data_IF_559803908991
#
_entry.id   IF_559803908991
#
_cell.length_a   1.000
_cell.length_b   1.000
_cell.length_c   1.000
_cell.angle_alpha   90.00
_cell.angle_beta   90.00
_cell.angle_gamma   90.00
#
_symmetry.space_group_name_H-M   'P 1'
#
loop_
_entity.id
_entity.type
_entity.pdbx_description
1 polymer ?
#
# COMPACT_ATOMS: atom_id res chain seq x y z
N UNK A 1 11.14 27.50 27.25
CA UNK A 1 11.50 26.73 25.93
C UNK A 1 9.74 27.25 25.13
N UNK A 2 9.89 28.06 24.09
CA UNK A 2 8.64 28.76 23.09
C UNK A 2 8.71 27.53 21.99
N UNK A 3 7.66 26.56 22.49
CA UNK A 3 6.73 25.66 21.78
C UNK A 3 6.70 26.29 20.27
N UNK A 4 7.60 26.33 19.21
CA UNK A 4 6.97 26.99 18.20
C UNK A 4 6.45 26.11 17.67
N UNK A 5 4.97 26.38 17.30
CA UNK A 5 4.05 26.12 16.63
C UNK A 5 4.54 26.37 15.01
N UNK A 6 5.12 25.38 14.25
CA UNK A 6 4.95 25.50 12.68
C UNK A 6 3.53 25.24 12.29
N UNK A 7 3.02 26.56 12.15
CA UNK A 7 1.82 27.22 11.00
C UNK A 7 1.58 25.46 9.72
N UNK A 8 1.27 24.58 10.27
CA UNK A 8 0.63 23.77 9.25
C UNK A 8 0.65 24.71 8.00
N UNK A 9 1.77 24.79 6.74
CA UNK A 9 1.28 25.21 5.48
C UNK A 9 0.42 24.57 5.19
N UNK A 10 -0.82 25.29 4.26
CA UNK A 10 -2.02 24.96 3.88
C UNK A 10 -1.74 24.12 2.37
N UNK A 11 -1.56 22.98 3.20
CA UNK A 11 -1.42 21.91 1.46
C UNK A 11 -2.66 22.06 0.52
N UNK A 12 -2.58 22.49 -0.99
CA UNK A 12 -3.59 22.03 -1.58
C UNK A 12 -3.44 21.06 -2.56
N UNK A 13 -4.46 20.25 -2.67
CA UNK A 13 -4.58 19.41 -3.51
C UNK A 13 -5.47 19.38 -4.95
N UNK A 14 -4.53 19.46 -6.24
CA UNK A 14 -5.39 19.78 -7.28
C UNK A 14 -5.16 18.72 -9.01
N UNK A 15 -5.94 18.54 -9.35
CA UNK A 15 -5.69 17.74 -10.61
C UNK A 15 -4.44 18.57 -11.76
N UNK A 16 -3.77 17.63 -11.95
CA UNK A 16 -2.11 18.10 -12.98
C UNK A 16 -2.70 17.72 -14.68
N UNK A 17 -2.54 19.01 -15.33
CA UNK A 17 -3.02 18.28 -16.84
C UNK A 17 -2.30 19.38 -17.78
N UNK A 18 -1.30 20.39 -17.32
CA UNK A 18 -0.54 21.42 -17.89
C UNK A 18 0.80 20.30 -18.36
N UNK A 19 1.65 20.58 -18.91
CA UNK A 19 2.91 20.16 -19.53
C UNK A 19 3.73 20.67 -19.01
N UNK A 20 4.15 22.20 -18.35
CA UNK A 20 4.72 22.35 -16.82
C UNK A 20 4.58 21.48 -15.60
N UNK A 21 4.10 21.60 -14.81
CA UNK A 21 3.73 20.88 -13.82
C UNK A 21 3.55 19.57 -14.25
N UNK A 22 3.30 18.63 -15.19
CA UNK A 22 3.70 16.82 -15.75
C UNK A 22 5.22 16.78 -15.36
N UNK A 23 5.73 17.51 -15.97
CA UNK A 23 7.34 17.64 -15.53
C UNK A 23 7.83 18.03 -14.74
N UNK A 24 7.27 18.73 -13.61
CA UNK A 24 7.67 18.77 -12.34
C UNK A 24 7.46 17.13 -11.75
N UNK A 25 6.62 16.54 -11.78
CA UNK A 25 6.11 15.71 -11.57
C UNK A 25 6.99 14.26 -11.91
N UNK A 26 7.59 14.32 -13.28
CA UNK A 26 9.25 13.71 -13.07
C UNK A 26 9.86 13.56 -12.52
N UNK A 27 10.54 15.07 -11.84
CA UNK A 27 11.47 15.55 -11.19
C UNK A 27 11.00 15.14 -10.22
N UNK A 28 10.04 15.17 -9.68
CA UNK A 28 9.39 14.57 -7.91
C UNK A 28 9.29 13.13 -8.15
N UNK A 29 9.17 12.37 -8.95
CA UNK A 29 9.40 10.90 -9.02
C UNK A 29 10.77 10.51 -8.71
N UNK A 30 11.89 11.23 -9.61
CA UNK A 30 13.28 11.04 -8.74
C UNK A 30 14.18 11.39 -7.90
N UNK A 31 13.34 12.47 -7.40
CA UNK A 31 13.31 13.07 -5.36
C UNK A 31 12.89 12.19 -4.67
N UNK A 32 11.99 11.33 -4.42
CA UNK A 32 11.01 10.52 -3.76
C UNK A 32 12.10 9.35 -3.86
N UNK A 33 12.28 8.44 -4.92
CA UNK A 33 12.43 7.18 -4.74
C UNK A 33 14.05 7.29 -5.86
N UNK A 34 14.54 8.23 -5.80
CA UNK A 34 16.12 8.17 -5.93
C UNK A 34 15.74 6.95 -7.78
N UNK A 35 14.62 7.53 -8.50
CA UNK A 35 14.34 6.16 -9.99
C UNK A 35 16.07 6.64 -10.99
N UNK A 36 15.99 6.03 -11.56
CA UNK A 36 16.72 6.01 -12.97
C UNK A 36 15.55 6.51 -13.52
N UNK A 37 16.31 7.11 -14.80
CA UNK A 37 15.71 7.74 -15.99
C UNK A 37 14.89 6.62 -16.59
N UNK A 38 14.79 5.66 -16.37
CA UNK A 38 14.17 4.26 -17.38
C UNK A 38 13.20 3.90 -16.01
N UNK A 39 13.20 4.55 -14.94
CA UNK A 39 11.85 4.26 -13.99
C UNK A 39 11.03 5.43 -13.65
N UNK A 40 11.03 6.18 -14.26
CA UNK A 40 10.52 7.07 -14.91
C UNK A 40 9.30 7.19 -15.39
N UNK A 41 7.93 7.25 -15.17
CA UNK A 41 6.80 7.90 -15.95
C UNK A 41 7.09 9.09 -16.58
N UNK A 42 7.36 9.04 -17.82
CA UNK A 42 7.74 10.50 -18.34
C UNK A 42 6.13 11.75 -18.68
N UNK A 43 6.42 12.85 -18.53
CA UNK A 43 5.37 13.20 -18.71
C UNK A 43 4.25 13.05 -19.86
N UNK A 44 4.52 12.79 -21.03
CA UNK A 44 3.74 12.54 -22.26
C UNK A 44 2.96 11.43 -21.82
N UNK A 45 3.12 10.02 -21.08
CA UNK A 45 2.53 9.73 -20.56
C UNK A 45 1.39 10.31 -19.47
N UNK A 46 1.91 10.62 -18.54
CA UNK A 46 1.01 11.30 -17.45
C UNK A 46 -0.47 11.96 -18.28
N UNK A 47 -0.32 12.82 -19.27
CA UNK A 47 -0.91 13.93 -19.94
C UNK A 47 -1.82 12.97 -21.26
N UNK A 48 -1.12 11.61 -21.20
CA UNK A 48 -2.16 10.66 -22.21
C UNK A 48 -3.32 10.22 -21.52
N UNK A 49 -2.78 9.44 -19.79
CA UNK A 49 -3.25 8.90 -19.24
C UNK A 49 -4.82 9.69 -18.83
N UNK A 50 -3.96 11.07 -18.41
CA UNK A 50 -5.32 12.04 -17.74
C UNK A 50 -6.20 12.48 -18.91
N UNK A 51 -5.88 12.70 -19.66
CA UNK A 51 -6.84 12.80 -20.82
C UNK A 51 -7.50 11.94 -21.40
N UNK A 52 -7.19 10.25 -20.87
CA UNK A 52 -8.13 9.06 -20.86
C UNK A 52 -8.92 8.82 -20.27
N UNK A 53 -9.13 9.73 -19.15
CA UNK A 53 -9.97 9.16 -17.74
C UNK A 53 -8.98 8.70 -16.41
N UNK A 54 -7.84 8.76 -17.05
CA UNK A 54 -6.53 8.81 -15.64
C UNK A 54 -7.01 9.78 -14.86
N UNK A 55 -5.88 9.54 -14.02
CA UNK A 55 -6.34 10.76 -12.85
C UNK A 55 -4.67 10.82 -12.35
N UNK A 56 -4.09 12.20 -12.53
CA UNK A 56 -2.78 12.44 -11.81
C UNK A 56 -3.21 14.09 -11.28
N UNK A 57 -2.95 13.81 -9.72
CA UNK A 57 -2.96 14.79 -8.84
C UNK A 57 -1.60 15.33 -8.49
N UNK A 58 -1.47 16.70 -7.93
CA UNK A 58 -0.70 16.86 -6.98
C UNK A 58 -1.00 17.77 -5.84
N UNK A 59 0.06 17.43 -4.95
CA UNK A 59 -0.17 18.49 -3.36
C UNK A 59 0.74 19.77 -3.84
N UNK A 60 0.64 20.80 -3.59
CA UNK A 60 1.18 22.16 -3.76
C UNK A 60 1.29 22.79 -2.48
N UNK A 61 2.13 23.64 -2.49
CA UNK A 61 2.28 24.36 -0.50
C UNK A 61 1.65 26.07 -1.04
N UNK A 62 1.73 26.71 -0.12
CA UNK A 62 0.92 27.59 -0.48
C UNK A 62 1.75 28.92 -1.64
N UNK A 63 3.08 28.66 -1.59
CA UNK A 63 4.10 29.35 -2.80
C UNK A 63 3.96 28.93 -4.15
N UNK A 64 2.92 27.34 -4.56
CA UNK A 64 2.93 26.97 -5.53
C UNK A 64 3.89 25.53 -5.43
N UNK A 65 4.78 24.99 -4.76
CA UNK A 65 5.75 24.22 -4.80
C UNK A 65 5.12 22.76 -4.71
N UNK A 66 5.18 22.01 -5.68
CA UNK A 66 4.77 20.72 -5.67
C UNK A 66 5.64 19.62 -4.92
N UNK A 67 5.24 19.26 -3.86
CA UNK A 67 5.49 18.22 -2.53
C UNK A 67 5.33 16.87 -2.71
N UNK A 68 4.28 16.53 -3.50
CA UNK A 68 3.39 15.13 -3.60
C UNK A 68 2.81 14.91 -4.71
N UNK A 69 2.44 13.96 -5.36
CA UNK A 69 1.52 13.37 -6.33
C UNK A 69 0.82 12.46 -5.99
N UNK A 70 0.09 11.61 -6.81
CA UNK A 70 -0.59 10.02 -7.21
C UNK A 70 -1.08 10.46 -8.64
N UNK A 71 -0.45 9.27 -9.38
CA UNK A 71 -1.19 8.98 -10.92
C UNK A 71 -1.84 7.20 -10.76
N UNK A 72 -2.23 7.63 -11.09
CA UNK A 72 -3.44 6.54 -11.98
C UNK A 72 -3.78 6.45 -13.23
N UNK A 73 -3.66 5.22 -13.88
CA UNK A 73 -4.79 5.40 -15.36
C UNK A 73 -5.61 4.21 -15.46
N UNK A 74 -6.71 4.36 -16.49
CA UNK A 74 -7.71 3.35 -16.22
C UNK A 74 -7.37 1.63 -16.58
N UNK A 75 -7.65 1.02 -15.79
CA UNK A 75 -7.33 -0.67 -16.09
C UNK A 75 -8.73 -1.40 -16.11
N UNK A 76 -8.51 -2.61 -17.11
CA UNK A 76 -10.24 -3.00 -17.49
C UNK A 76 -10.05 -4.36 -16.83
N UNK A 77 -10.71 -5.01 -16.11
CA UNK A 77 -10.80 -6.66 -15.59
C UNK A 77 -12.13 -7.26 -15.50
N UNK A 78 -12.47 -8.15 -16.11
CA UNK A 78 -13.55 -9.20 -15.98
C UNK A 78 -15.00 -8.41 -16.54
N UNK A 79 -14.37 -7.59 -17.49
CA UNK A 79 -15.99 -6.68 -18.48
C UNK A 79 -15.83 -5.29 -17.91
N UNK A 80 -15.03 -5.11 -16.47
CA UNK A 80 -15.12 -3.44 -16.32
C UNK A 80 -14.25 -2.84 -15.60
N UNK A 81 -14.36 -1.37 -16.46
CA UNK A 81 -13.00 -0.80 -15.98
C UNK A 81 -12.91 -0.43 -14.32
N UNK A 82 -11.88 -0.26 -14.05
CA UNK A 82 -11.32 0.19 -12.36
C UNK A 82 -10.04 1.14 -12.69
N UNK A 83 -9.74 1.90 -12.09
CA UNK A 83 -8.51 3.02 -12.13
C UNK A 83 -7.49 2.21 -11.33
N UNK A 84 -6.23 1.81 -12.06
CA UNK A 84 -5.39 1.62 -11.58
C UNK A 84 -4.32 2.34 -11.09
N UNK A 85 -3.95 2.74 -9.91
CA UNK A 85 -3.24 3.94 -8.68
C UNK A 85 -1.75 3.33 -9.02
N UNK A 86 -1.41 4.04 -10.13
CA UNK A 86 0.10 3.56 -10.17
C UNK A 86 1.28 3.89 -9.48
N UNK A 87 1.02 5.04 -8.96
CA UNK A 87 1.95 5.96 -8.26
C UNK A 87 1.43 6.57 -6.93
N UNK A 88 2.12 7.00 -5.68
CA UNK A 88 1.59 8.04 -5.03
C UNK A 88 2.69 8.08 -4.07
N UNK A 89 3.27 9.17 -4.20
CA UNK A 89 4.39 9.89 -3.20
C UNK A 89 4.33 11.41 -2.75
N UNK A 90 4.77 11.26 -1.90
CA UNK A 90 5.49 13.00 -0.98
C UNK A 90 6.87 12.92 -0.76
N UNK A 91 7.41 14.33 -0.80
CA UNK A 91 8.61 14.69 -0.37
C UNK A 91 8.91 13.95 1.10
N UNK A 92 10.23 13.55 1.51
CA UNK A 92 10.60 13.21 2.68
C UNK A 92 10.26 14.84 3.87
N UNK A 93 10.56 15.71 3.83
CA UNK A 93 10.49 16.74 4.21
C UNK A 93 8.75 17.29 4.40
N UNK A 94 7.71 16.89 3.88
CA UNK A 94 6.45 16.88 4.15
C UNK A 94 5.88 15.82 3.99
N UNK A 95 6.63 14.57 4.55
CA UNK A 95 5.78 13.06 5.04
C UNK A 95 5.32 13.55 6.78
N UNK A 96 4.14 12.91 7.07
CA UNK A 96 3.90 12.57 8.51
C UNK A 96 2.55 14.34 8.62
N UNK A 97 2.47 14.89 7.38
CA UNK A 97 0.85 15.85 7.56
C UNK A 97 0.06 15.38 6.80
N UNK A 98 -0.10 14.06 6.64
CA UNK A 98 -1.17 13.26 6.28
C UNK A 98 -1.49 13.30 4.59
N UNK A 99 -0.45 14.49 3.92
CA UNK A 99 -0.39 14.88 2.47
C UNK A 99 -0.80 13.24 2.08
N UNK A 100 -0.54 11.83 1.72
CA UNK A 100 -0.23 10.64 1.34
C UNK A 100 -2.07 10.28 1.47
N UNK A 101 -2.49 10.81 2.26
CA UNK A 101 -4.19 10.24 2.78
C UNK A 101 -4.92 11.04 2.01
N UNK A 102 -4.73 12.85 2.24
CA UNK A 102 -5.12 13.49 1.01
C UNK A 102 -5.53 13.23 -0.11
N UNK A 103 -3.84 12.94 -0.92
CA UNK A 103 -4.06 12.23 -2.44
C UNK A 103 -4.58 11.27 -2.43
N UNK A 104 -5.06 10.44 -1.52
CA UNK A 104 -5.80 9.46 -1.63
C UNK A 104 -6.99 9.51 -1.87
N UNK A 105 -7.57 10.26 -0.95
CA UNK A 105 -8.89 10.60 -0.80
C UNK A 105 -9.40 11.55 -1.62
N UNK A 106 -8.77 12.30 -2.59
CA UNK A 106 -9.06 12.87 -3.65
C UNK A 106 -8.92 12.40 -4.94
N UNK A 107 -8.06 11.08 -5.02
CA UNK A 107 -8.00 10.39 -5.87
C UNK A 107 -9.64 9.17 -6.13
N UNK A 108 -9.80 9.09 -4.72
CA UNK A 108 -11.20 8.20 -4.70
C UNK A 108 -12.49 9.39 -5.48
N UNK A 109 -12.50 10.54 -5.23
CA UNK A 109 -13.24 11.30 -4.83
C UNK A 109 -13.20 11.63 -6.86
N UNK A 110 -11.97 11.90 -7.47
CA UNK A 110 -11.93 11.93 -8.90
C UNK A 110 -12.24 10.10 -9.43
N UNK A 111 -12.16 9.21 -8.88
CA UNK A 111 -12.40 8.09 -9.82
C UNK A 111 -13.84 8.29 -9.03
N UNK A 112 -14.27 8.36 -8.10
CA UNK A 112 -16.44 8.03 -8.12
C UNK A 112 -16.78 9.34 -9.11
N UNK A 113 -16.23 10.84 -9.57
CA UNK A 113 -17.08 11.33 -10.55
C UNK A 113 -16.93 10.82 -12.08
N UNK A 114 -15.25 10.27 -12.19
CA UNK A 114 -15.11 9.32 -13.06
C UNK A 114 -16.18 7.87 -13.76
N UNK A 115 -17.25 7.89 -12.62
CA UNK A 115 -18.05 6.17 -12.25
C UNK A 115 -17.44 5.28 -11.79
N UNK A 116 -16.02 4.99 -11.78
CA UNK A 116 -14.93 3.87 -11.78
C UNK A 116 -15.79 3.61 -9.68
N UNK A 117 -15.49 2.47 -8.94
CA UNK A 117 -16.11 1.93 -8.31
C UNK A 117 -14.54 1.46 -7.55
N UNK A 118 -13.59 1.82 -8.23
CA UNK A 118 -12.92 0.40 -7.67
C UNK A 118 -11.65 1.11 -8.07
N UNK A 119 -10.65 1.63 -7.17
CA UNK A 119 -9.31 1.24 -7.21
C UNK A 119 -8.36 0.09 -6.95
N UNK A 120 -7.65 0.12 -7.85
CA UNK A 120 -6.28 -1.00 -7.70
C UNK A 120 -4.98 -0.57 -7.47
N UNK A 121 -3.93 -1.15 -6.68
CA UNK A 121 -2.73 -1.04 -6.90
C UNK A 121 -2.08 -1.90 -6.00
N UNK A 122 -0.58 -2.28 -5.90
CA UNK A 122 0.57 -2.71 -5.75
C UNK A 122 0.95 -2.41 -4.68
N UNK A 123 1.28 -2.99 -3.86
CA UNK A 123 2.58 -2.40 -2.34
C UNK A 123 3.57 -3.81 -2.11
N UNK A 124 4.89 -3.70 -1.86
CA UNK A 124 5.51 -4.65 -0.57
C UNK A 124 4.48 -5.08 0.28
N UNK A 125 4.10 -6.28 0.51
CA UNK A 125 3.92 -6.89 2.01
C UNK A 125 4.54 -6.75 3.11
N UNK A 126 5.53 -6.69 3.08
CA UNK A 126 7.11 -6.34 4.03
C UNK A 126 7.04 -5.03 4.27
N UNK A 127 6.67 -4.01 3.58
CA UNK A 127 6.77 -2.48 3.89
C UNK A 127 5.51 -2.53 4.78
N UNK A 128 5.38 -2.62 6.36
CA UNK A 128 4.75 -2.31 7.84
C UNK A 128 3.90 -0.99 7.30
N UNK A 129 4.46 0.30 7.20
CA UNK A 129 4.21 1.34 7.13
C UNK A 129 2.70 1.48 5.65
N UNK A 130 2.93 0.85 4.60
CA UNK A 130 2.15 0.67 3.62
C UNK A 130 1.08 -0.11 4.10
N UNK A 131 1.47 -1.36 4.65
CA UNK A 131 0.04 -2.24 5.19
C UNK A 131 -0.52 -1.50 6.01
N UNK A 132 -0.46 -1.09 7.08
CA UNK A 132 -1.06 0.12 8.13
C UNK A 132 -1.98 1.05 7.18
N UNK A 133 -1.07 2.10 6.35
CA UNK A 133 -1.65 2.70 5.35
C UNK A 133 -2.79 2.15 4.15
N UNK A 134 -2.67 1.38 3.95
CA UNK A 134 -3.73 1.02 2.89
C UNK A 134 -4.64 -0.01 3.58
N UNK A 135 -4.60 -0.75 4.73
CA UNK A 135 -5.26 -1.74 5.52
C UNK A 135 -6.23 -0.97 6.17
N UNK A 136 -5.81 -0.18 7.15
CA UNK A 136 -5.99 0.04 8.50
C UNK A 136 -6.65 1.55 8.15
N UNK A 137 -5.97 2.68 7.51
CA UNK A 137 -6.25 4.23 6.99
C UNK A 137 -7.21 4.26 6.13
N UNK A 138 -7.07 3.15 4.88
CA UNK A 138 -7.60 3.35 3.54
C UNK A 138 -9.21 2.74 3.56
N UNK A 139 -8.99 0.98 4.14
CA UNK A 139 -9.93 0.30 4.59
C UNK A 139 -9.62 -0.47 3.39
N UNK A 140 -8.91 -0.91 2.24
CA UNK A 140 -8.49 -1.49 1.03
C UNK A 140 -8.99 -2.91 1.81
N UNK A 141 -9.00 -3.83 0.80
CA UNK A 141 -8.74 -5.76 1.15
C UNK A 141 -7.62 -5.86 -0.27
N UNK A 142 -7.39 -7.55 0.54
CA UNK A 142 -6.03 -8.03 -0.47
C UNK A 142 -6.49 -9.25 -0.67
N UNK A 143 -6.27 -9.87 -1.78
CA UNK A 143 -6.38 -11.67 -2.15
C UNK A 143 -5.68 -12.22 -2.86
N UNK A 144 -4.71 -11.24 -3.14
CA UNK A 144 -3.59 -11.71 -5.08
C UNK A 144 -2.09 -11.55 -4.15
N UNK A 145 -1.62 -12.24 -4.47
CA UNK A 145 -0.07 -12.20 -3.72
C UNK A 145 0.62 -13.16 -5.07
N UNK A 146 1.42 -11.20 -5.85
CA UNK A 146 2.37 -12.03 -6.71
C UNK A 146 3.82 -12.20 -6.28
N UNK A 147 4.40 -13.24 -6.67
CA UNK A 147 5.99 -13.44 -6.72
C UNK A 147 6.79 -12.87 -7.88
N UNK A 148 7.69 -12.23 -7.39
CA UNK A 148 8.62 -11.34 -8.04
C UNK A 148 8.23 -10.60 -9.35
N UNK A 149 6.73 -9.53 -8.85
CA UNK A 149 6.15 -9.12 -10.03
C UNK A 149 6.66 -8.25 -11.07
N UNK A 150 7.61 -7.41 -10.43
CA UNK A 150 8.45 -6.57 -11.67
C UNK A 150 9.81 -7.21 -11.79
N UNK A 151 10.38 -8.49 -11.63
CA UNK A 151 11.44 -9.24 -11.61
C UNK A 151 12.48 -8.49 -10.47
N UNK A 152 13.73 -8.72 -11.07
CA UNK A 152 15.00 -7.72 -10.59
C UNK A 152 15.03 -6.30 -10.66
N UNK A 153 14.76 -5.74 -9.50
CA UNK A 153 14.89 -4.52 -9.34
C UNK A 153 15.98 -3.57 -8.73
N UNK A 154 16.86 -2.71 -9.70
CA UNK A 154 17.84 -2.14 -9.13
C UNK A 154 17.73 -0.92 -7.86
N UNK A 155 16.54 -0.60 -7.83
CA UNK A 155 16.30 0.51 -7.38
C UNK A 155 16.67 0.32 -5.16
N UNK A 156 16.51 1.69 -4.71
CA UNK A 156 17.10 1.28 -2.76
C UNK A 156 16.28 0.46 -1.94
N UNK A 157 15.08 0.75 -2.72
CA UNK A 157 13.89 -0.38 -2.11
C UNK A 157 13.67 -1.82 -1.90
N UNK A 158 14.21 -2.14 -3.03
CA UNK A 158 13.64 -3.87 -3.59
C UNK A 158 15.43 -4.81 -3.96
N UNK A 159 16.56 -3.60 -3.82
CA UNK A 159 17.72 -4.31 -4.27
C UNK A 159 17.91 -5.65 -3.75
N UNK A 160 18.25 -6.80 -4.02
CA UNK A 160 19.28 -8.22 -3.73
C UNK A 160 17.78 -9.04 -3.24
N UNK A 161 16.47 -8.59 -3.21
CA UNK A 161 15.09 -9.40 -2.87
C UNK A 161 14.06 -9.57 -4.32
N UNK A 162 13.31 -10.48 -4.38
CA UNK A 162 12.20 -10.36 -5.17
C UNK A 162 11.36 -9.46 -4.93
N UNK A 163 10.68 -9.19 -6.10
CA UNK A 163 9.53 -7.96 -6.08
C UNK A 163 8.04 -8.53 -5.47
N UNK A 164 8.54 -9.21 -4.65
CA UNK A 164 6.81 -9.62 -4.09
C UNK A 164 5.84 -8.65 -4.30
N UNK A 165 4.57 -8.83 -4.40
CA UNK A 165 3.45 -7.30 -4.54
C UNK A 165 2.31 -8.07 -3.81
N UNK A 166 1.56 -7.61 -3.17
CA UNK A 166 0.35 -7.82 -2.51
C UNK A 166 -0.71 -6.71 -3.49
N UNK A 167 -1.81 -7.21 -4.44
CA UNK A 167 -2.45 -6.06 -5.13
C UNK A 167 -3.87 -6.10 -4.09
N UNK A 168 -4.08 -4.83 -4.03
CA UNK A 168 -5.05 -4.38 -3.60
C UNK A 168 -6.27 -3.97 -3.39
N UNK A 169 -7.64 -4.08 -3.43
CA UNK A 169 -8.79 -3.90 -3.95
C UNK A 169 -9.38 -2.77 -3.13
N UNK A 170 -9.38 -1.68 -3.67
CA UNK A 170 -9.88 -0.40 -2.95
C UNK A 170 -11.54 -0.09 -3.47
N UNK A 171 -12.53 -0.81 -2.84
CA UNK A 171 -14.08 -0.65 -2.92
C UNK A 171 -14.23 0.69 -2.44
N UNK A 172 -14.70 1.65 -3.45
CA UNK A 172 -14.92 3.01 -2.86
C UNK A 172 -15.96 3.13 -2.20
N UNK A 173 -16.98 2.87 -2.80
CA UNK A 173 -18.70 2.89 -1.94
C UNK A 173 -19.09 1.57 -0.64
N UNK A 174 -18.07 0.98 -0.76
CA UNK A 174 -17.98 -0.17 0.66
C UNK A 174 -17.89 0.80 2.40
N UNK A 175 -19.20 0.32 3.13
CA UNK A 175 -19.33 1.02 4.33
C UNK A 175 -18.15 1.56 5.31
N UNK A 176 -16.87 0.65 5.18
CA UNK A 176 -16.07 0.45 5.79
C UNK A 176 -15.03 1.79 5.32
N UNK A 177 -14.99 1.79 4.31
CA UNK A 177 -13.93 3.04 3.48
C UNK A 177 -15.17 4.37 3.54
N UNK A 178 -16.30 4.11 3.27
CA UNK A 178 -16.65 5.61 3.61
C UNK A 178 -16.63 6.08 4.57
N UNK A 179 -16.99 5.56 5.91
CA UNK A 179 -16.96 5.50 7.16
C UNK A 179 -15.47 6.04 7.41
N UNK A 180 -14.07 5.39 6.81
CA UNK A 180 -13.00 6.07 7.07
C UNK A 180 -12.28 7.13 6.55
N UNK A 181 -13.01 7.42 4.89
CA UNK A 181 -13.06 8.54 4.55
C UNK A 181 -14.05 9.88 5.09
N UNK A 182 -14.45 9.51 6.22
CA UNK A 182 -15.26 11.02 6.34
C UNK A 182 -14.36 11.01 7.40
N UNK A 183 -13.65 10.25 8.17
CA UNK A 183 -12.75 10.40 9.89
C UNK A 183 -13.57 9.37 10.97
N UNK A 184 -14.55 8.80 10.22
CA UNK A 184 -15.02 7.90 11.38
C UNK A 184 -13.87 6.99 11.78
N UNK A 185 -13.63 6.56 13.15
CA UNK A 185 -13.17 5.23 13.67
C UNK A 185 -13.75 4.18 13.31
N UNK A 186 -13.10 2.73 12.63
CA UNK A 186 -13.78 1.87 12.55
C UNK A 186 -13.20 0.99 13.46
N UNK A 187 -13.60 0.64 14.67
CA UNK A 187 -13.59 -0.27 15.25
C UNK A 187 -13.53 -1.55 15.01
N UNK A 188 -12.52 -2.70 15.37
CA UNK A 188 -12.35 -3.56 15.33
C UNK A 188 -11.19 -4.43 16.30
N UNK A 189 -12.22 -5.57 17.13
CA UNK A 189 -11.27 -6.36 18.08
C UNK A 189 -10.89 -7.13 17.43
N UNK A 190 -9.26 -7.39 17.74
CA UNK A 190 -8.53 -8.36 17.23
C UNK A 190 -7.32 -8.77 18.04
N UNK A 191 -8.03 -8.62 19.53
CA UNK A 191 -7.16 -9.32 20.70
C UNK A 191 -6.39 -9.84 20.79
N UNK A 192 -6.87 -11.37 20.04
CA UNK A 192 -6.85 -12.80 20.23
C UNK A 192 -6.85 -13.37 19.06
N UNK A 193 -6.19 -13.19 18.27
CA UNK A 193 -6.14 -13.91 16.55
C UNK A 193 -4.87 -15.15 16.95
N UNK A 194 -5.32 -16.43 16.40
CA UNK A 194 -4.39 -17.58 16.25
C UNK A 194 -3.72 -16.74 15.46
N UNK A 195 -1.86 -17.00 15.06
CA UNK A 195 -1.02 -16.30 14.68
C UNK A 195 -0.59 -17.58 13.50
N UNK A 196 -0.81 -17.34 11.95
CA UNK A 196 -0.47 -18.09 10.82
C UNK A 196 1.20 -17.59 11.07
N UNK A 197 1.56 -16.26 11.32
CA UNK A 197 3.14 -16.43 11.74
C UNK A 197 3.42 -14.91 12.62
N UNK A 198 4.85 -15.73 13.10
CA UNK A 198 5.15 -14.88 14.42
C UNK A 198 6.66 -14.68 14.05
N UNK A 199 6.91 -13.50 14.68
CA UNK A 199 8.41 -13.22 14.90
C UNK A 199 8.86 -14.15 16.50
N UNK A 200 10.16 -14.87 16.28
CA UNK A 200 10.22 -15.95 17.04
C UNK A 200 11.76 -15.14 18.26
N UNK A 201 12.60 -14.56 17.69
CA UNK A 201 13.40 -14.24 18.00
C UNK A 201 13.39 -12.60 17.18
N UNK A 202 14.21 -11.69 18.64
CA UNK A 202 14.21 -9.89 18.70
C UNK A 202 15.38 -9.79 19.14
N UNK A 203 16.28 -10.45 18.61
CA UNK A 203 17.99 -9.95 19.10
C UNK A 203 18.98 -10.31 17.70
N UNK A 204 19.55 -9.55 17.16
CA UNK A 204 19.28 -8.24 17.17
C UNK A 204 18.19 -7.60 16.11
N UNK A 205 17.31 -8.73 15.41
CA UNK A 205 16.51 -8.30 14.45
C UNK A 205 15.39 -9.34 14.34
N UNK A 206 14.03 -9.42 14.60
CA UNK A 206 13.37 -10.42 14.43
C UNK A 206 13.37 -11.44 13.65
N UNK A 207 13.54 -12.69 13.85
CA UNK A 207 13.41 -13.86 12.70
C UNK A 207 11.62 -14.46 12.81
N UNK A 208 11.00 -14.58 11.28
CA UNK A 208 10.24 -15.56 10.92
C UNK A 208 10.20 -17.03 11.88
N UNK A 209 9.22 -17.56 12.81
CA UNK A 209 9.00 -18.69 12.75
C UNK A 209 8.45 -19.46 12.02
N UNK A 210 8.57 -20.79 11.75
CA UNK A 210 7.93 -21.69 11.02
C UNK A 210 5.89 -21.39 11.11
N UNK A 211 6.18 -20.96 9.93
CA UNK A 211 4.34 -21.06 9.20
C UNK A 211 3.47 -21.89 9.74
N UNK A 212 2.19 -21.03 10.53
CA UNK A 212 1.42 -22.35 11.10
C UNK A 212 0.40 -22.18 9.66
N UNK A 213 0.15 -22.99 8.49
CA UNK A 213 -0.45 -23.36 7.79
C UNK A 213 -2.12 -24.04 7.61
N UNK A 214 -1.88 -24.90 9.13
CA UNK A 214 -3.25 -25.54 9.43
C UNK A 214 -4.29 -24.72 10.30
N UNK A 215 -4.45 -23.58 10.28
CA UNK A 215 -5.80 -23.37 10.48
C UNK A 215 -6.68 -23.30 10.05
N UNK A 216 -7.46 -23.14 10.54
CA UNK A 216 -9.32 -23.39 10.08
C UNK A 216 -9.80 -22.48 11.24
N UNK A 217 -9.44 -21.44 11.37
CA UNK A 217 -10.68 -20.21 11.64
C UNK A 217 -10.85 -19.20 11.50
N UNK A 218 -12.49 -18.51 11.38
CA UNK A 218 -12.80 -17.32 11.10
C UNK A 218 -12.17 -16.23 10.65
N UNK A 219 -10.72 -15.67 11.84
CA UNK A 219 -9.66 -15.03 11.19
C UNK A 219 -8.18 -15.35 11.89
N UNK A 220 -7.25 -14.73 11.28
CA UNK A 220 -6.12 -15.26 11.97
C UNK A 220 -4.99 -13.97 12.05
N UNK A 221 -3.71 -14.02 11.95
CA UNK A 221 -2.61 -13.03 12.05
C UNK A 221 -1.53 -13.49 12.01
N UNK A 222 -0.77 -12.59 10.63
CA UNK A 222 0.39 -12.78 10.05
C UNK A 222 1.36 -11.76 9.99
N UNK A 223 2.29 -11.61 11.61
CA UNK A 223 3.54 -10.93 12.10
C UNK A 223 4.40 -10.41 10.79
N UNK A 224 4.52 -9.40 10.67
CA UNK A 224 5.38 -9.05 10.23
C UNK A 224 6.22 -8.12 10.23
N UNK A 225 7.91 -7.97 10.62
CA UNK A 225 8.66 -6.67 11.16
C UNK A 225 8.35 -5.39 10.79
N UNK A 226 8.43 -4.32 11.31
CA UNK A 226 8.07 -2.70 11.45
C UNK A 226 9.34 -2.37 10.51
N UNK A 227 10.54 -3.06 10.86
CA UNK A 227 11.72 -2.54 9.75
C UNK A 227 12.29 -3.06 8.73
N UNK A 228 11.48 -3.77 8.23
CA UNK A 228 11.90 -4.42 7.07
C UNK A 228 13.51 -3.91 6.13
N UNK A 229 13.19 -2.95 5.99
CA UNK A 229 14.57 -2.18 4.89
C UNK A 229 15.78 -2.37 5.75
N UNK A 230 15.33 -1.70 7.48
CA UNK A 230 16.86 -1.72 8.21
C UNK A 230 17.46 -3.21 8.33
N UNK A 231 15.94 -4.31 8.14
CA UNK A 231 16.94 -5.88 8.79
C UNK A 231 17.41 -5.74 7.23
N UNK A 232 16.94 -5.35 5.85
CA UNK A 232 17.96 -6.13 4.95
C UNK A 232 18.88 -5.26 4.82
N UNK A 233 19.33 -4.49 4.91
CA UNK A 233 20.15 -3.25 5.06
C UNK A 233 21.54 -3.92 5.71
N UNK A 234 21.21 -4.54 6.97
CA UNK A 234 22.27 -5.52 7.69
C UNK A 234 22.43 -7.00 7.62
N UNK A 235 20.75 -7.54 6.96
CA UNK A 235 20.84 -9.21 7.57
C UNK A 235 20.15 -9.11 5.91
N UNK A 236 20.52 -9.57 4.70
CA UNK A 236 19.68 -10.11 3.55
C UNK A 236 19.49 -11.73 3.38
N UNK A 237 19.74 -12.44 4.10
CA UNK A 237 19.75 -13.35 4.35
C UNK A 237 18.40 -13.49 5.22
N UNK A 238 18.21 -12.74 6.52
CA UNK A 238 16.66 -12.71 7.28
C UNK A 238 16.16 -11.61 6.43
N UNK A 239 16.04 -11.17 5.74
CA UNK A 239 15.05 -10.14 4.66
C UNK A 239 14.42 -11.89 3.73
N UNK A 240 15.51 -12.45 3.61
CA UNK A 240 14.54 -13.53 2.34
C UNK A 240 13.81 -14.43 3.22
N UNK A 241 14.43 -14.81 4.40
CA UNK A 241 13.83 -15.67 5.77
C UNK A 241 12.06 -15.30 5.25
N UNK A 242 12.66 -13.85 5.79
CA UNK A 242 10.63 -13.08 5.87
C UNK A 242 10.06 -12.82 4.76
N UNK A 243 10.48 -12.89 3.79
CA UNK A 243 9.65 -12.62 2.47
C UNK A 243 9.40 -14.20 1.61
N UNK A 244 10.71 -15.40 2.50
CA UNK A 244 9.59 -16.93 1.97
C UNK A 244 8.54 -17.19 3.15
N UNK A 245 8.66 -16.65 3.79
CA UNK A 245 7.50 -17.14 5.11
C UNK A 245 6.09 -16.46 4.77
N UNK A 246 6.28 -15.12 5.09
CA UNK A 246 5.27 -14.25 4.44
C UNK A 246 4.78 -14.65 3.06
N UNK A 247 5.39 -15.15 2.01
CA UNK A 247 4.78 -15.39 0.13
C UNK A 247 4.10 -16.61 0.75
N UNK A 248 4.75 -17.48 1.72
CA UNK A 248 4.15 -18.99 1.88
C UNK A 248 2.77 -18.95 2.46
N UNK A 249 2.63 -18.05 3.74
CA UNK A 249 1.51 -18.04 4.43
C UNK A 249 0.19 -17.59 3.14
N UNK A 250 0.65 -16.40 2.80
CA UNK A 250 -0.42 -15.60 1.98
C UNK A 250 -0.54 -15.95 0.73
N UNK A 251 0.22 -17.13 0.01
CA UNK A 251 -0.18 -17.67 -0.96
C UNK A 251 -1.20 -19.09 -0.42
N UNK A 252 -0.79 -19.68 0.54
CA UNK A 252 -1.70 -20.40 1.57
C UNK A 252 -3.04 -20.34 1.68
N UNK A 253 -2.97 -19.25 2.41
CA UNK A 253 -4.38 -18.69 2.97
C UNK A 253 -5.17 -17.67 2.05
N UNK A 254 -5.00 -17.27 0.70
CA UNK A 254 -5.53 -16.62 -0.05
C UNK A 254 -6.13 -17.64 -0.92
N UNK A 255 -5.20 -19.08 -1.04
CA UNK A 255 -5.95 -20.21 -1.77
C UNK A 255 -7.46 -20.78 -0.90
N UNK A 256 -7.03 -20.50 -0.05
CA UNK A 256 -8.14 -21.20 0.95
C UNK A 256 -9.24 -19.92 1.53
N UNK A 257 -9.69 -19.58 0.12
CA UNK A 257 -10.57 -18.36 0.54
C UNK A 257 -10.30 -17.01 1.81
N UNK A 258 -9.59 -16.70 2.22
CA UNK A 258 -8.98 -15.88 3.55
C UNK A 258 -8.66 -14.66 2.03
N UNK A 259 -8.72 -13.15 3.41
CA UNK A 259 -8.58 -11.59 2.31
C UNK A 259 -8.42 -11.14 3.21
N UNK A 260 -7.57 -10.34 3.51
CA UNK A 260 -6.51 -9.37 4.02
C UNK A 260 -7.38 -8.19 4.22
N UNK A 261 -7.89 -7.94 5.59
CA UNK A 261 -8.82 -7.06 5.81
C UNK A 261 -8.25 -5.83 7.05
N UNK A 262 -7.26 -5.62 7.42
CA UNK A 262 -6.75 -5.00 8.58
C UNK A 262 -5.27 -5.52 8.54
N UNK A 263 -4.81 -4.01 8.71
CA UNK A 263 -3.54 -4.54 10.00
C UNK A 263 -3.24 -3.52 10.86
N UNK A 264 -2.40 -4.19 11.98
CA UNK A 264 -2.69 -3.73 13.30
C UNK A 264 -1.66 -3.46 13.99
N UNK A 265 -1.12 -2.24 14.69
CA UNK A 265 -0.08 -2.23 15.29
C UNK A 265 -0.56 -2.41 16.93
N UNK A 266 -0.06 -3.32 17.71
CA UNK A 266 -0.12 -3.77 19.06
C UNK A 266 0.89 -3.64 20.06
N UNK A 267 0.55 -3.30 21.43
CA UNK A 267 2.56 -3.26 22.36
C UNK A 267 2.14 -5.03 22.61
N UNK A 268 3.07 -5.21 22.82
CA UNK A 268 3.24 -6.96 23.28
C UNK A 268 4.53 -7.02 23.92
N UNK A 269 4.26 -6.83 25.64
CA UNK A 269 4.94 -6.29 26.51
C UNK A 269 5.99 -4.86 26.20
N UNK A 270 6.96 -4.92 26.17
CA UNK A 270 8.20 -3.88 25.41
C UNK A 270 8.25 -3.55 24.28
N UNK A 271 7.87 -4.31 23.21
CA UNK A 271 7.72 -4.13 21.66
C UNK A 271 6.18 -4.01 21.28
N UNK A 272 6.76 -3.21 20.13
CA UNK A 272 5.42 -2.77 19.41
C UNK A 272 5.18 -4.31 18.13
N UNK A 273 4.49 -4.87 17.76
CA UNK A 273 3.63 -6.16 17.03
C UNK A 273 3.34 -5.37 15.71
N UNK A 274 3.59 -5.76 14.63
CA UNK A 274 2.63 -5.63 13.52
C UNK A 274 2.11 -6.75 12.84
N UNK A 275 0.84 -6.75 12.56
CA UNK A 275 0.34 -8.04 11.74
C UNK A 275 -0.80 -7.55 10.80
N UNK A 276 -1.08 -7.72 9.93
CA UNK A 276 -2.07 -8.56 9.17
C UNK A 276 -3.30 -9.29 9.89
N UNK A 277 -4.65 -8.82 9.26
CA UNK A 277 -5.74 -9.78 10.22
C UNK A 277 -6.19 -10.21 8.89
N UNK A 278 -6.38 -11.74 8.30
CA UNK A 278 -6.99 -12.34 7.32
C UNK A 278 -8.15 -12.59 7.85
N UNK A 279 -9.30 -12.47 7.48
CA UNK A 279 -10.77 -13.22 7.53
C UNK A 279 -11.04 -13.87 6.52
N UNK A 280 -11.85 -15.62 6.91
CA UNK A 280 -12.14 -16.20 5.55
C UNK A 280 -13.63 -15.58 5.23
N UNK A 281 -13.39 -15.56 3.90
CA UNK A 281 -14.86 -15.10 3.76
C UNK A 281 -15.91 -16.39 3.45
N UNK A 282 -17.38 -16.07 4.11
CA UNK A 282 -18.30 -17.37 3.68
C UNK A 282 -18.20 -16.81 2.22
N UNK A 283 -18.14 -18.28 1.49
CA UNK A 283 -18.60 -18.85 0.54
C UNK A 283 -19.35 -17.86 -0.39
N UNK A 284 -19.15 -16.81 -0.75
CA UNK A 284 -20.01 -16.33 -2.18
C UNK A 284 -19.29 -16.44 -3.00
N UNK A 285 -19.68 -17.20 -3.88
CA UNK A 285 -19.27 -17.62 -5.06
C UNK A 285 -19.40 -15.84 -6.01
N UNK A 286 -18.89 -15.06 -5.79
CA UNK A 286 -18.32 -13.75 -6.21
C UNK A 286 -16.99 -13.73 -7.31
N UNK A 287 -17.47 -14.67 -8.63
CA UNK A 287 -16.56 -14.94 -9.95
C UNK A 287 -15.31 -14.08 -9.49
N UNK A 288 -14.49 -15.00 -8.89
CA UNK A 288 -12.81 -14.29 -9.36
C UNK A 288 -12.24 -15.31 -9.81
N UNK A 289 -12.34 -16.08 -11.22
CA UNK A 289 -11.63 -17.09 -11.91
C UNK A 289 -10.65 -16.79 -11.65
N UNK A 290 -9.68 -18.10 -11.74
CA UNK A 290 -8.71 -18.02 -12.80
C UNK A 290 -7.36 -17.79 -12.67
N UNK A 291 -6.29 -17.86 -11.57
CA UNK A 291 -5.29 -17.60 -11.53
C UNK A 291 -4.94 -18.48 -12.86
N UNK A 292 -4.19 -17.86 -14.00
CA UNK A 292 -3.27 -18.07 -14.98
C UNK A 292 -1.32 -17.78 -14.10
N UNK A 293 -1.32 -19.20 -14.44
CA UNK A 293 0.00 -19.31 -14.69
C UNK A 293 1.74 -18.34 -14.87
#
# INVERSE_FOLDING_TARGET
>A
MVYNQSVMEEITIAAVTDVPTLRRVEELQRAIWGSSERDVVPYHQLLAAAGSGGVVLGAFTPSGELVGFCYGFVGFREGRPFLYSHMAGVLKEYRDQDIGFRLKQEQRRAALERGFERIVWTYDPLVSMNAYFNLHKLGVTARRYYVNYYGEMEDALNRGLESDRLEVDWFLRHPRVEALASGREVQREWSKLPMALEAREWVPDPAPADPNLDLEVPALGVEIPLDFHGIRDRDIQLARAWRTATREVFLHYFHHDYVAVDFVLRRRGDRMQGFYVLERTQGSKETGATLCA
#
